data_IF_915116834900
#
_entry.id   IF_915116834900
#
_cell.length_a   1.000
_cell.length_b   1.000
_cell.length_c   1.000
_cell.angle_alpha   90.00
_cell.angle_beta   90.00
_cell.angle_gamma   90.00
#
_symmetry.space_group_name_H-M   'P 1'
#
loop_
_entity.id
_entity.type
_entity.pdbx_description
1 polymer ?
#
# COMPACT_ATOMS: atom_id res chain seq x y z
N UNK A 1 44.58 36.26 -30.68
CA UNK A 1 44.72 35.38 -31.34
C UNK A 1 44.36 34.13 -31.45
N UNK A 2 43.04 33.18 -31.29
CA UNK A 2 42.66 31.67 -31.55
C UNK A 2 42.21 31.13 -30.21
N UNK A 3 41.31 30.45 -29.91
CA UNK A 3 40.26 29.92 -30.85
C UNK A 3 39.27 29.21 -29.66
N UNK A 4 37.84 29.92 -30.17
CA UNK A 4 36.56 29.19 -29.51
C UNK A 4 36.78 27.53 -29.95
N UNK A 5 36.17 26.75 -28.79
CA UNK A 5 35.63 25.24 -28.74
C UNK A 5 34.05 25.16 -28.23
N UNK A 6 33.65 25.33 -28.94
CA UNK A 6 31.74 25.14 -28.90
C UNK A 6 32.02 23.38 -28.79
N UNK A 7 31.28 23.14 -27.76
CA UNK A 7 30.42 21.62 -27.83
C UNK A 7 29.14 21.75 -28.05
N UNK A 8 28.47 20.54 -28.69
CA UNK A 8 27.12 20.73 -29.09
C UNK A 8 26.52 19.99 -27.88
N UNK A 9 25.19 20.31 -28.06
CA UNK A 9 23.61 19.98 -27.83
C UNK A 9 23.62 18.59 -28.05
N UNK A 10 23.25 17.35 -26.80
CA UNK A 10 22.71 16.13 -27.58
C UNK A 10 23.39 14.98 -27.11
N UNK A 11 22.88 14.54 -26.22
CA UNK A 11 22.44 13.29 -26.14
C UNK A 11 21.40 12.80 -24.44
N UNK A 12 20.02 13.17 -24.26
CA UNK A 12 19.31 13.25 -23.30
C UNK A 12 19.58 11.47 -22.24
N UNK A 13 20.02 11.07 -21.30
CA UNK A 13 19.84 10.27 -20.48
C UNK A 13 18.25 10.16 -19.92
N UNK A 14 17.56 8.76 -19.93
CA UNK A 14 16.44 8.51 -19.50
C UNK A 14 16.11 8.60 -18.40
N UNK A 15 15.73 9.49 -17.42
CA UNK A 15 15.81 8.94 -15.68
C UNK A 15 16.98 9.41 -14.74
N UNK A 16 17.67 10.61 -15.33
CA UNK A 16 18.50 11.51 -14.20
C UNK A 16 17.33 12.20 -13.49
N UNK A 17 16.89 11.82 -12.29
CA UNK A 17 16.33 12.92 -11.64
C UNK A 17 16.88 13.89 -10.98
N UNK A 18 16.96 15.17 -11.33
CA UNK A 18 17.74 16.88 -10.99
C UNK A 18 17.57 16.68 -9.47
N UNK A 19 19.02 17.24 -9.39
CA UNK A 19 19.28 17.67 -7.74
C UNK A 19 18.00 18.92 -7.25
N UNK A 20 17.19 19.39 -8.06
CA UNK A 20 16.30 20.03 -7.28
C UNK A 20 15.05 19.45 -7.28
N UNK A 21 14.47 18.44 -8.09
CA UNK A 21 13.88 16.99 -7.91
C UNK A 21 14.07 16.18 -6.33
N UNK A 22 14.96 16.36 -6.17
CA UNK A 22 15.45 15.95 -4.40
C UNK A 22 15.10 17.13 -3.14
N UNK A 23 15.39 18.09 -3.79
CA UNK A 23 14.77 19.37 -2.45
C UNK A 23 13.28 20.21 -2.85
N UNK A 24 12.54 19.63 -3.51
CA UNK A 24 11.03 19.72 -2.61
C UNK A 24 11.14 17.63 -2.17
N UNK A 25 10.77 17.69 -0.74
CA UNK A 25 10.89 16.85 -0.20
C UNK A 25 9.45 16.63 -0.54
N UNK A 26 8.97 16.08 -1.34
CA UNK A 26 7.60 15.41 -1.57
C UNK A 26 6.85 15.18 0.21
N UNK A 27 5.42 15.18 0.41
CA UNK A 27 5.66 15.06 1.27
C UNK A 27 4.73 14.03 1.35
N UNK A 28 4.33 13.09 0.41
CA UNK A 28 3.50 12.32 0.50
C UNK A 28 5.34 11.11 0.16
N UNK A 29 3.97 9.60 0.20
CA UNK A 29 5.08 8.36 0.45
C UNK A 29 6.08 8.97 -1.29
N UNK A 30 6.98 7.48 -1.51
CA UNK A 30 7.62 7.84 -2.62
C UNK A 30 7.06 7.02 -3.33
N UNK A 31 7.23 7.44 -5.26
CA UNK A 31 6.15 7.11 -5.97
C UNK A 31 4.48 7.48 -5.95
N UNK A 32 4.34 8.03 -4.86
CA UNK A 32 2.92 8.42 -4.34
C UNK A 32 1.94 8.69 -5.99
N UNK A 33 2.58 9.67 -7.23
CA UNK A 33 1.91 10.52 -7.66
C UNK A 33 1.89 9.10 -9.28
N UNK A 34 2.28 8.63 -9.12
CA UNK A 34 3.12 7.20 -10.25
C UNK A 34 1.58 5.60 -9.29
N UNK A 35 1.59 5.68 -8.20
CA UNK A 35 0.74 4.66 -7.63
C UNK A 35 -0.68 4.60 -8.46
N UNK A 36 -1.79 3.71 -8.11
CA UNK A 36 -2.92 3.56 -8.41
C UNK A 36 -3.94 4.51 -8.01
N UNK A 37 -4.96 5.41 -8.12
CA UNK A 37 -5.76 6.35 -7.68
C UNK A 37 -6.95 5.92 -7.08
N UNK A 38 -7.74 4.82 -8.44
CA UNK A 38 -9.01 4.01 -8.24
C UNK A 38 -9.02 3.00 -8.75
N UNK A 39 -9.77 1.72 -8.17
CA UNK A 39 -10.40 0.49 -8.56
C UNK A 39 -9.83 0.18 -10.11
N UNK A 40 -10.00 0.85 -10.86
CA UNK A 40 -10.08 0.68 -12.18
C UNK A 40 -8.52 0.90 -13.11
N UNK A 41 -7.99 1.89 -12.53
CA UNK A 41 -6.38 2.34 -12.96
C UNK A 41 -5.54 0.53 -12.81
N UNK A 42 -6.32 -0.74 -11.86
CA UNK A 42 -5.28 -1.77 -11.84
C UNK A 42 -5.81 -2.82 -13.10
N UNK A 43 -4.91 -3.48 -13.37
CA UNK A 43 -4.83 -4.43 -14.57
C UNK A 43 -5.98 -5.35 -14.54
N UNK A 44 -7.17 -5.42 -15.59
CA UNK A 44 -7.87 -6.32 -15.04
C UNK A 44 -7.90 -7.52 -15.92
N UNK A 45 -7.87 -8.83 -15.71
CA UNK A 45 -7.64 -10.23 -16.45
C UNK A 45 -8.97 -10.93 -16.45
N UNK A 46 -9.24 -10.90 -17.75
CA UNK A 46 -11.00 -11.47 -17.69
C UNK A 46 -11.67 -10.52 -17.04
N UNK A 47 -12.63 -11.51 -16.19
CA UNK A 47 -13.64 -9.92 -15.43
C UNK A 47 -13.22 -10.08 -14.03
N UNK A 48 -11.86 -9.92 -13.87
CA UNK A 48 -11.34 -9.99 -12.69
C UNK A 48 -10.49 -9.02 -12.54
N UNK A 49 -10.44 -7.39 -11.34
CA UNK A 49 -9.27 -6.68 -11.20
C UNK A 49 -8.65 -7.21 -10.57
N UNK A 50 -7.19 -7.39 -10.62
CA UNK A 50 -5.93 -7.74 -10.03
C UNK A 50 -5.30 -7.24 -9.40
N UNK A 51 -4.75 -7.11 -8.32
CA UNK A 51 -4.14 -6.19 -7.25
C UNK A 51 -2.86 -7.02 -6.92
N UNK A 52 -1.37 -6.84 -6.94
CA UNK A 52 -0.75 -7.51 -6.75
C UNK A 52 -0.36 -7.07 -5.04
N UNK A 53 -0.62 -7.50 -3.89
CA UNK A 53 0.06 -7.24 -2.73
C UNK A 53 1.52 -7.40 -2.73
N UNK A 54 2.46 -7.98 -3.23
CA UNK A 54 3.59 -7.92 -3.29
C UNK A 54 4.11 -7.19 -4.50
N UNK A 55 3.56 -6.02 -4.90
CA UNK A 55 4.03 -4.64 -6.00
C UNK A 55 4.03 -3.36 -4.80
N UNK A 56 5.04 -2.91 -4.61
CA UNK A 56 5.00 -1.68 -3.66
C UNK A 56 3.70 -0.54 -4.44
N UNK A 57 3.89 -0.23 -5.72
CA UNK A 57 3.22 0.71 -6.27
C UNK A 57 1.45 0.31 -6.13
N UNK A 58 1.21 -1.30 -6.43
CA UNK A 58 -0.02 -1.66 -6.39
C UNK A 58 -0.55 -1.70 -4.57
N UNK A 59 0.35 -1.59 -4.15
CA UNK A 59 -0.11 -1.83 -2.36
C UNK A 59 -0.19 -0.71 -1.83
N UNK A 60 1.05 0.30 -2.32
CA UNK A 60 0.35 2.34 -2.28
C UNK A 60 -0.68 2.69 -2.94
N UNK A 61 -1.18 2.33 -3.91
CA UNK A 61 -2.67 2.27 -4.73
C UNK A 61 -3.81 1.84 -3.83
N UNK A 62 -3.59 0.80 -2.95
CA UNK A 62 -4.63 0.18 -1.80
C UNK A 62 -5.14 1.45 -1.15
N UNK A 63 -3.82 1.65 -0.55
CA UNK A 63 -3.79 2.89 0.86
C UNK A 63 -4.49 4.34 -0.04
N UNK A 64 -3.98 4.63 -1.08
CA UNK A 64 -4.88 5.70 -1.98
C UNK A 64 -6.08 5.64 -2.29
N UNK A 65 -6.39 4.79 -2.91
CA UNK A 65 -8.11 4.09 -2.86
C UNK A 65 -8.71 4.15 -2.09
N UNK A 66 -8.38 3.38 -0.61
CA UNK A 66 -9.11 3.83 0.28
C UNK A 66 -9.36 5.62 1.09
N UNK A 67 -7.95 6.31 1.01
CA UNK A 67 -7.74 7.71 1.45
C UNK A 67 -9.11 8.50 0.22
N UNK A 68 -8.78 8.14 -1.08
CA UNK A 68 -10.01 8.96 -2.02
C UNK A 68 -11.05 8.22 -1.00
N UNK A 69 -11.80 6.89 -1.37
CA UNK A 69 -12.86 7.23 -0.92
C UNK A 69 -13.12 7.76 0.33
N UNK A 70 -12.82 7.55 1.55
CA UNK A 70 -12.73 7.99 2.76
C UNK A 70 -13.05 9.80 2.74
N UNK A 71 -12.52 10.46 1.91
CA UNK A 71 -11.75 11.86 1.87
C UNK A 71 -13.26 12.87 1.67
N UNK A 72 -14.67 12.61 1.45
CA UNK A 72 -15.98 13.10 2.01
C UNK A 72 -16.19 13.35 3.38
N UNK A 73 -15.73 12.20 4.20
CA UNK A 73 -15.70 12.33 5.65
C UNK A 73 -14.31 13.23 6.33
N UNK A 74 -13.70 13.85 5.71
CA UNK A 74 -12.55 14.31 6.27
C UNK A 74 -12.36 15.92 5.78
N UNK A 75 -13.57 16.34 5.45
CA UNK A 75 -13.31 17.59 4.25
C UNK A 75 -13.59 18.75 5.51
N UNK A 76 -13.88 18.49 6.32
CA UNK A 76 -13.14 19.65 7.66
C UNK A 76 -12.09 19.75 7.84
N UNK A 77 -11.33 18.87 7.76
CA UNK A 77 -9.62 19.07 8.57
C UNK A 77 -8.69 19.17 7.58
N UNK A 78 -9.07 19.64 6.72
CA UNK A 78 -7.67 20.47 6.11
C UNK A 78 -8.39 20.46 4.42
N UNK A 79 -7.29 21.49 3.41
CA UNK A 79 -7.79 21.38 1.82
C UNK A 79 -6.98 19.69 1.55
N UNK A 80 -7.36 19.56 0.62
CA UNK A 80 -6.92 18.04 -0.29
C UNK A 80 -6.79 16.49 0.92
N UNK A 81 -7.86 16.31 1.15
CA UNK A 81 -7.32 15.12 2.52
C UNK A 81 -6.62 15.04 3.61
N UNK A 82 -5.53 16.12 3.47
CA UNK A 82 -4.77 16.12 4.39
C UNK A 82 -4.98 15.82 6.10
N UNK A 83 -5.83 16.24 6.51
CA UNK A 83 -6.69 15.83 7.56
C UNK A 83 -7.60 14.08 7.81
N UNK A 84 -6.89 13.37 7.04
CA UNK A 84 -7.23 11.92 7.11
C UNK A 84 -6.37 11.49 7.55
N UNK A 85 -7.30 10.43 8.99
CA UNK A 85 -6.11 10.02 9.51
C UNK A 85 -5.46 8.57 9.16
N UNK A 86 -6.44 8.18 7.84
CA UNK A 86 -5.38 6.93 7.39
C UNK A 86 -4.14 7.10 6.76
N UNK A 87 -3.50 8.78 6.50
CA UNK A 87 -2.58 8.87 5.93
C UNK A 87 -1.31 8.19 6.88
N UNK A 88 -1.24 7.69 8.12
CA UNK A 88 0.02 6.91 8.74
C UNK A 88 0.03 6.16 8.00
N UNK A 89 -0.60 5.35 7.46
CA UNK A 89 -0.74 3.60 6.89
C UNK A 89 0.41 3.88 5.47
N UNK A 90 0.23 4.39 4.63
CA UNK A 90 0.77 5.06 3.43
C UNK A 90 2.46 5.97 3.93
N UNK A 91 2.41 6.33 4.49
CA UNK A 91 3.38 6.98 5.02
C UNK A 91 4.21 6.21 5.47
N UNK A 92 3.45 5.10 6.62
CA UNK A 92 4.83 3.76 6.99
C UNK A 92 5.20 2.81 5.77
N UNK A 93 4.39 2.83 4.93
CA UNK A 93 4.89 2.15 3.87
C UNK A 93 5.78 2.48 2.89
N UNK A 94 6.02 3.87 2.91
CA UNK A 94 6.58 5.35 2.30
C UNK A 94 8.30 4.69 2.96
N UNK A 95 8.08 5.10 4.44
CA UNK A 95 9.23 4.65 4.80
C UNK A 95 10.19 3.32 5.12
N UNK A 96 9.33 2.32 5.25
CA UNK A 96 9.27 1.04 4.81
C UNK A 96 10.00 0.48 3.43
N UNK A 97 9.43 1.19 2.21
CA UNK A 97 10.22 0.94 0.89
C UNK A 97 11.59 1.84 0.79
N UNK A 98 11.84 3.36 1.66
CA UNK A 98 12.84 4.14 1.47
C UNK A 98 13.46 3.56 2.03
N UNK A 99 13.60 2.71 3.43
CA UNK A 99 14.74 2.47 4.22
C UNK A 99 15.20 0.63 3.47
N UNK A 100 14.51 0.36 2.35
CA UNK A 100 14.38 -1.53 2.22
C UNK A 100 14.16 -2.90 3.02
N UNK A 101 13.15 -1.88 3.78
CA UNK A 101 12.46 -3.13 5.26
C UNK A 101 11.49 -3.76 4.45
N UNK A 102 11.36 -3.62 2.93
CA UNK A 102 10.23 -3.94 2.19
C UNK A 102 11.16 -5.35 1.66
N UNK A 103 12.35 -5.37 1.06
CA UNK A 103 13.26 -6.29 0.58
C UNK A 103 13.08 -7.69 0.95
N UNK A 104 14.07 -8.62 0.31
CA UNK A 104 14.43 -10.04 0.71
C UNK A 104 15.56 -10.00 2.41
N UNK A 105 15.39 -9.76 3.14
CA UNK A 105 16.36 -10.17 4.23
C UNK A 105 17.67 -11.21 4.14
N UNK A 106 16.99 -12.31 3.50
CA UNK A 106 17.81 -13.88 3.22
C UNK A 106 18.86 -13.19 2.17
N UNK A 107 18.77 -12.68 1.35
CA UNK A 107 19.41 -12.78 -0.28
C UNK A 107 19.29 -13.93 -0.56
N UNK A 108 18.47 -14.72 -0.34
CA UNK A 108 18.28 -15.67 -1.35
C UNK A 108 17.35 -15.15 -2.67
N UNK A 109 16.75 -14.53 -2.64
CA UNK A 109 16.10 -13.48 -3.83
C UNK A 109 16.38 -12.52 -3.88
N UNK A 110 16.93 -11.81 -5.45
CA UNK A 110 16.68 -10.54 -5.47
C UNK A 110 15.42 -9.48 -5.41
N UNK A 111 14.90 -10.05 -4.72
CA UNK A 111 13.28 -9.02 -4.59
C UNK A 111 13.52 -7.74 -3.70
N UNK A 112 13.61 -6.64 -4.49
CA UNK A 112 13.36 -5.23 -3.48
C UNK A 112 15.57 -4.64 -3.77
N UNK A 113 15.52 -5.99 -4.35
CA UNK A 113 17.35 -5.64 -4.39
C UNK A 113 18.08 -5.82 -6.10
N UNK A 114 18.44 -5.01 -6.88
CA UNK A 114 19.23 -5.10 -8.05
C UNK A 114 18.20 -4.22 -8.76
N UNK A 115 18.77 -4.34 -10.23
CA UNK A 115 17.86 -3.18 -11.69
C UNK A 115 16.72 -4.36 -11.87
N UNK A 116 15.54 -2.96 -12.11
CA UNK A 116 14.45 -3.21 -12.10
C UNK A 116 13.40 -3.88 -11.04
N UNK A 117 14.38 -4.75 -9.95
CA UNK A 117 13.46 -5.04 -8.71
C UNK A 117 12.92 -4.43 -8.17
N UNK A 118 13.39 -3.30 -7.65
CA UNK A 118 12.96 -1.96 -6.83
C UNK A 118 11.67 -2.11 -6.18
N UNK A 119 10.58 -2.65 -7.03
CA UNK A 119 9.01 -2.49 -7.06
C UNK A 119 8.63 -4.02 -6.34
N UNK A 120 9.95 -4.85 -6.16
CA UNK A 120 9.10 -5.95 -5.46
C UNK A 120 8.99 -5.94 -4.14
N UNK A 121 8.18 -6.12 -2.95
CA UNK A 121 7.41 -6.64 -1.76
C UNK A 121 8.24 -7.92 -1.27
N UNK A 122 9.06 -8.39 -1.07
CA UNK A 122 9.67 -9.83 -0.67
C UNK A 122 8.46 -10.37 0.77
N UNK A 123 8.01 -11.62 0.52
CA UNK A 123 7.30 -12.21 1.59
C UNK A 123 7.92 -12.60 2.28
N UNK A 124 9.53 -12.85 1.98
CA UNK A 124 10.19 -13.24 3.37
C UNK A 124 10.56 -11.88 4.67
N UNK A 125 10.26 -10.80 3.83
CA UNK A 125 10.36 -9.76 4.99
C UNK A 125 9.23 -9.66 5.46
N UNK A 126 9.77 -9.56 7.46
CA UNK A 126 9.07 -9.63 8.35
C UNK A 126 7.63 -8.17 8.51
N UNK A 127 8.74 -6.97 7.33
CA UNK A 127 8.02 -5.35 7.35
C UNK A 127 6.72 -5.91 6.15
N UNK A 128 6.92 -6.32 5.61
CA UNK A 128 6.26 -6.41 4.47
C UNK A 128 4.82 -7.58 4.83
N UNK A 129 5.48 -8.36 5.18
CA UNK A 129 4.30 -9.12 6.10
C UNK A 129 3.51 -8.64 6.97
N UNK A 130 3.97 -7.88 7.84
CA UNK A 130 3.16 -6.66 9.18
C UNK A 130 2.41 -5.51 7.98
N UNK A 131 2.79 -5.39 6.91
CA UNK A 131 1.68 -3.94 6.13
C UNK A 131 0.98 -5.11 5.28
N UNK A 132 1.26 -5.81 5.27
CA UNK A 132 -0.07 -7.07 4.64
C UNK A 132 -1.21 -6.84 5.08
N UNK A 133 -1.60 -6.90 6.58
CA UNK A 133 -2.47 -6.63 7.48
C UNK A 133 -2.65 -5.39 7.72
N UNK A 134 -1.92 -4.24 7.34
CA UNK A 134 -2.77 -3.08 7.71
C UNK A 134 -2.92 -2.16 5.88
N UNK A 135 -2.53 -3.49 5.11
CA UNK A 135 -2.92 -2.72 4.01
C UNK A 135 -3.90 -3.54 3.51
N UNK A 136 -4.04 -4.87 2.96
CA UNK A 136 -4.92 -6.00 2.40
C UNK A 136 -6.08 -6.05 2.84
N UNK A 137 -5.98 -6.49 4.41
CA UNK A 137 -7.08 -6.47 5.53
C UNK A 137 -7.81 -5.67 5.55
N UNK A 138 -7.73 -4.33 5.78
CA UNK A 138 -8.33 -3.46 6.10
C UNK A 138 -9.25 -2.83 4.27
N UNK A 139 -8.76 -2.93 3.66
CA UNK A 139 -9.43 -2.80 2.08
C UNK A 139 -10.02 -3.96 1.99
N UNK A 140 -10.03 -5.48 2.09
CA UNK A 140 -10.96 -6.21 2.08
C UNK A 140 -12.02 -5.57 3.44
N UNK A 141 -11.91 -5.21 4.42
CA UNK A 141 -13.00 -5.37 5.19
C UNK A 141 -13.56 -4.05 4.56
N UNK A 142 -13.12 -3.31 4.22
CA UNK A 142 -13.63 -1.96 3.39
C UNK A 142 -14.55 -2.42 2.41
N UNK A 143 -13.83 -3.35 1.52
CA UNK A 143 -14.96 -4.16 0.51
C UNK A 143 -16.21 -5.07 1.58
N UNK A 144 -15.73 -5.66 2.21
CA UNK A 144 -17.20 -6.36 3.06
C UNK A 144 -17.80 -5.14 3.74
N UNK A 145 -17.64 -3.98 4.03
CA UNK A 145 -18.80 -3.23 4.38
C UNK A 145 -19.39 -2.76 3.03
N UNK A 146 -19.39 -2.97 1.93
CA UNK A 146 -19.51 -2.14 0.74
C UNK A 146 -19.24 -0.79 0.40
N UNK A 147 -17.95 -0.35 1.13
CA UNK A 147 -17.41 1.41 1.13
C UNK A 147 -17.02 1.65 0.06
N UNK A 148 -17.03 0.57 -0.86
CA UNK A 148 -16.20 1.18 -2.50
C UNK A 148 -17.87 1.46 -3.79
N UNK A 149 -19.00 1.10 -3.14
CA UNK A 149 -20.36 0.79 -3.44
C UNK A 149 -20.17 -0.34 -4.70
N UNK A 150 -20.92 -0.38 -5.35
CA UNK A 150 -21.01 -1.31 -7.05
C UNK A 150 -19.52 -1.21 -7.56
N UNK A 151 -19.01 -2.36 -7.73
CA UNK A 151 -17.76 -2.56 -8.94
C UNK A 151 -17.94 -2.81 -9.79
N UNK A 152 -17.43 -2.62 -10.56
CA UNK A 152 -17.55 -2.94 -11.88
C UNK A 152 -17.36 -4.38 -12.34
N UNK A 153 -15.98 -4.62 -11.81
CA UNK A 153 -15.11 -6.11 -12.09
C UNK A 153 -14.92 -6.52 -10.42
N UNK A 154 -14.61 -8.15 -10.08
CA UNK A 154 -14.67 -8.49 -9.11
C UNK A 154 -13.04 -8.13 -8.57
N UNK A 155 -12.46 -8.03 -7.56
CA UNK A 155 -11.08 -7.41 -6.85
C UNK A 155 -10.57 -8.80 -6.69
N UNK A 156 -9.24 -9.44 -7.16
CA UNK A 156 -8.38 -10.47 -6.68
C UNK A 156 -7.35 -10.09 -6.11
N UNK A 157 -6.82 -10.43 -5.22
CA UNK A 157 -5.68 -10.37 -4.48
C UNK A 157 -4.65 -11.11 -5.12
N UNK A 158 -3.63 -11.05 -5.69
CA UNK A 158 -2.79 -11.65 -6.46
C UNK A 158 -2.00 -12.29 -4.98
N UNK A 159 -1.91 -13.72 -4.50
CA UNK A 159 -1.19 -14.46 -3.98
C UNK A 159 0.50 -14.46 -4.43
N UNK A 160 1.48 -14.59 -3.37
CA UNK A 160 2.91 -14.86 -3.72
C UNK A 160 2.78 -16.90 -3.96
N UNK A 161 4.34 -16.71 -4.76
CA UNK A 161 4.50 -17.75 -5.14
C UNK A 161 4.76 -18.76 -4.28
N UNK A 162 5.60 -18.12 -3.54
CA UNK A 162 5.92 -18.81 -2.04
C UNK A 162 5.13 -18.46 -0.46
N UNK A 163 5.25 -19.06 0.26
CA UNK A 163 4.30 -18.75 1.79
C UNK A 163 2.91 -18.52 1.38
N UNK A 164 2.32 -18.75 0.74
CA UNK A 164 1.03 -18.44 0.39
C UNK A 164 -0.04 -18.94 1.05
N UNK A 165 0.13 -20.03 1.93
CA UNK A 165 -0.77 -20.67 2.97
C UNK A 165 -1.12 -19.04 4.17
N UNK A 166 0.30 -18.72 4.41
CA UNK A 166 0.25 -17.80 5.65
C UNK A 166 -0.40 -16.79 5.38
N UNK A 167 -1.18 -16.07 4.20
CA UNK A 167 -2.23 -15.06 4.20
C UNK A 167 -3.21 -15.71 3.45
N UNK A 168 -4.22 -14.41 3.12
CA UNK A 168 -5.73 -14.83 3.25
C UNK A 168 -6.39 -14.07 2.14
N UNK A 169 -6.78 -13.62 1.06
CA UNK A 169 -6.97 -13.16 -0.09
C UNK A 169 -7.90 -12.90 -0.74
N UNK A 170 -9.31 -13.10 -0.39
CA UNK A 170 -10.76 -12.33 -0.14
C UNK A 170 -11.29 -11.96 1.19
N UNK A 171 -12.09 -11.42 0.88
CA UNK A 171 -13.28 -11.15 1.90
C UNK A 171 -13.56 -12.62 3.04
N UNK A 172 -14.34 -13.31 2.26
CA UNK A 172 -14.55 -14.68 2.44
C UNK A 172 -13.58 -15.54 3.06
N UNK A 173 -12.20 -15.10 2.59
CA UNK A 173 -11.24 -16.06 2.77
C UNK A 173 -10.46 -16.09 4.58
N UNK A 174 -10.66 -14.32 3.78
CA UNK A 174 -10.15 -13.64 5.43
C UNK A 174 -11.02 -13.60 6.50
N UNK A 175 -12.44 -13.68 6.56
CA UNK A 175 -13.21 -13.83 7.38
C UNK A 175 -13.33 -15.21 7.95
N UNK A 176 -12.88 -15.93 7.53
CA UNK A 176 -12.44 -17.75 7.88
C UNK A 176 -11.37 -17.57 8.82
N UNK A 177 -10.11 -16.99 8.19
CA UNK A 177 -9.13 -17.17 8.46
C UNK A 177 -8.60 -16.28 9.94
N UNK A 178 -9.39 -14.93 9.69
CA UNK A 178 -9.04 -14.01 11.07
C UNK A 178 -10.61 -13.24 11.07
N UNK A 179 -11.44 -13.90 11.17
CA UNK A 179 -12.94 -13.31 11.87
C UNK A 179 -12.62 -12.24 12.54
N UNK A 180 -12.44 -11.97 13.59
CA UNK A 180 -12.16 -10.71 14.49
C UNK A 180 -11.37 -9.46 14.28
N UNK A 181 -10.61 -9.59 12.84
CA UNK A 181 -9.71 -8.80 12.44
C UNK A 181 -10.69 -7.76 11.48
N UNK A 182 -11.47 -8.98 10.71
CA UNK A 182 -12.18 -8.75 9.42
C UNK A 182 -13.67 -7.58 9.92
N UNK A 183 -14.14 -8.38 11.04
CA UNK A 183 -15.38 -7.58 11.82
C UNK A 183 -14.85 -6.29 12.30
N UNK A 184 -13.63 -5.78 12.95
CA UNK A 184 -12.94 -4.32 13.24
C UNK A 184 -13.10 -3.73 12.20
N UNK A 185 -12.41 -4.14 11.22
CA UNK A 185 -12.02 -3.52 9.85
C UNK A 185 -13.52 -2.93 9.06
N UNK A 186 -14.61 -4.32 9.14
CA UNK A 186 -15.81 -4.40 8.72
C UNK A 186 -16.51 -3.14 9.71
N UNK A 187 -16.70 -3.06 11.00
CA UNK A 187 -17.20 -1.87 11.41
C UNK A 187 -16.47 -0.93 11.07
N UNK A 188 -15.53 -0.30 10.78
CA UNK A 188 -14.37 0.84 10.91
C UNK A 188 -15.00 1.19 9.78
N UNK A 189 -15.33 0.90 8.86
CA UNK A 189 -15.89 1.03 7.17
C UNK A 189 -17.68 1.45 7.43
N UNK A 190 -18.20 0.69 7.96
CA UNK A 190 -19.70 0.81 7.91
C UNK A 190 -19.82 2.24 8.30
N UNK A 191 -20.75 2.66 7.60
CA UNK A 191 -20.66 4.42 7.62
C UNK A 191 -21.55 5.02 9.08
N UNK A 192 -22.48 4.48 9.51
CA UNK A 192 -22.61 4.96 10.95
C UNK A 192 -21.52 4.86 11.78
N UNK A 193 -19.92 4.20 11.58
CA UNK A 193 -19.01 4.79 12.39
C UNK A 193 -17.73 5.32 11.88
N UNK A 194 -18.04 5.09 10.84
CA UNK A 194 -16.38 6.63 10.43
C UNK A 194 -17.00 8.31 10.90
N UNK A 195 -18.11 8.84 11.06
CA UNK A 195 -18.69 9.70 12.01
C UNK A 195 -18.29 9.68 13.37
N UNK A 196 -18.32 8.89 14.39
CA UNK A 196 -18.16 8.61 14.86
C UNK A 196 -16.60 8.14 15.90
N UNK A 197 -15.90 7.17 14.49
CA UNK A 197 -14.62 6.78 14.92
C UNK A 197 -13.74 8.26 14.93
N UNK A 198 -14.37 9.00 13.87
CA UNK A 198 -12.80 10.37 14.07
C UNK A 198 -13.00 10.98 15.76
N UNK A 199 -13.87 10.41 16.54
CA UNK A 199 -13.57 10.66 17.89
C UNK A 199 -13.28 9.73 18.64
N UNK A 200 -12.89 8.41 18.19
CA UNK A 200 -12.60 7.27 19.08
C UNK A 200 -12.45 6.30 19.00
N UNK A 201 -12.07 5.44 17.75
CA UNK A 201 -12.19 3.78 17.25
C UNK A 201 -10.58 4.21 16.62
N UNK A 202 -9.65 4.37 15.87
CA UNK A 202 -9.14 4.28 15.30
C UNK A 202 -7.49 3.43 15.51
N UNK A 203 -7.40 3.12 16.92
CA UNK A 203 -7.09 2.18 17.40
C UNK A 203 -7.15 1.13 17.78
N UNK A 204 -7.94 0.41 17.99
CA UNK A 204 -8.22 -1.14 18.19
C UNK A 204 -8.13 -1.70 16.72
N UNK A 205 -8.30 -1.41 15.73
CA UNK A 205 -8.55 -2.47 14.39
C UNK A 205 -6.79 -2.47 14.40
N UNK A 206 -6.40 -0.89 14.11
CA UNK A 206 -4.74 -0.95 14.19
C UNK A 206 -4.04 -2.35 14.76
N UNK A 207 -4.86 -1.90 16.47
CA UNK A 207 -3.37 -2.89 17.38
C UNK A 207 -3.88 -4.55 17.72
N UNK A 208 -5.38 -4.65 16.84
CA UNK A 208 -5.66 -6.29 16.31
C UNK A 208 -4.89 -6.53 15.66
N UNK A 209 -4.55 -5.96 14.19
CA UNK A 209 -3.34 -6.41 13.12
C UNK A 209 -2.36 -6.48 13.63
N UNK A 210 -2.01 -5.46 13.88
CA UNK A 210 -0.50 -5.17 14.63
C UNK A 210 -0.48 -6.64 15.35
N UNK A 211 -1.46 -7.22 16.28
CA UNK A 211 -0.81 -8.06 17.86
C UNK A 211 -0.92 -9.57 16.93
N UNK A 212 -1.70 -9.40 15.69
CA UNK A 212 -1.96 -11.24 14.83
C UNK A 212 -0.70 -11.27 14.11
N UNK A 213 -0.30 -9.94 13.31
CA UNK A 213 0.85 -9.98 12.66
C UNK A 213 1.71 -10.60 13.39
N UNK A 214 2.13 -10.02 14.49
CA UNK A 214 3.39 -10.34 15.33
C UNK A 214 2.89 -11.25 15.84
N UNK A 215 2.05 -12.23 16.17
CA UNK A 215 1.91 -13.54 16.82
C UNK A 215 2.44 -14.37 15.46
N UNK A 216 2.02 -14.23 14.43
CA UNK A 216 1.97 -15.11 13.00
C UNK A 216 3.56 -15.19 12.08
N UNK A 217 3.97 -13.63 12.70
CA UNK A 217 5.32 -13.64 12.04
C UNK A 217 6.74 -13.26 12.85
N UNK A 218 6.02 -13.77 14.00
CA UNK A 218 6.79 -13.38 15.38
C UNK A 218 8.65 -14.09 15.30
N UNK A 219 8.36 -15.24 14.21
CA UNK A 219 9.60 -16.00 13.33
C UNK A 219 10.38 -15.36 12.47
N UNK A 220 10.45 -14.61 11.90
CA UNK A 220 11.00 -14.33 10.51
C UNK A 220 11.42 -13.45 10.79
N UNK A 221 12.07 -12.44 12.18
CA UNK A 221 13.05 -11.61 12.48
C UNK A 221 14.08 -12.07 12.67
N UNK A 222 14.48 -13.64 13.13
CA UNK A 222 15.27 -14.42 13.63
C UNK A 222 16.50 -14.79 11.86
#
# INVERSE_FOLDING_TARGET
>A
RATSASWKKGQGDPLALTQEDVFKKDVYPPLWHQAPGSIEDFPVHGNKTAISAWNYLERLGVYKIVLNYSAKYFTTSGSNNVGNILWGLPLQLGWQYHTGRLADPSNVTTCGHGAGQHLCISVQSWWASVNYYLSIIPFLGAMEAGFFGQLQHEIKILPPEELRADFCYSAADCRSHIPKVMDAWKAYFEVDHLFFVVHRLPSFAHVHSLSLSLHTFSLKEK
#
